data_IF_894528514008
#
_entry.id   IF_894528514008
#
_cell.length_a   1.000
_cell.length_b   1.000
_cell.length_c   1.000
_cell.angle_alpha   90.00
_cell.angle_beta   90.00
_cell.angle_gamma   90.00
#
_symmetry.space_group_name_H-M   'P 1'
#
loop_
_entity.id
_entity.type
_entity.pdbx_description
1 polymer ?
#
# COMPACT_ATOMS: atom_id res chain seq x y z
N UNK A 1 -6.04 -5.28 8.56
CA UNK A 1 -6.55 -6.91 8.09
C UNK A 1 -5.44 -7.70 7.92
N UNK A 2 -5.48 -8.54 8.26
CA UNK A 2 -4.40 -9.96 8.02
C UNK A 2 -4.83 -10.87 6.93
N UNK A 3 -4.99 -11.34 5.76
CA UNK A 3 -4.78 -12.46 5.17
C UNK A 3 -4.38 -13.51 4.18
N UNK A 4 -4.08 -14.53 4.14
CA UNK A 4 -2.91 -14.97 3.56
C UNK A 4 -2.98 -15.11 1.89
N UNK A 5 -4.12 -14.93 1.68
CA UNK A 5 -4.97 -14.75 -0.12
C UNK A 5 -5.77 -13.47 -0.10
N UNK A 6 -4.87 -12.19 -0.89
CA UNK A 6 -5.67 -11.79 -1.01
C UNK A 6 -7.32 -11.28 -2.06
N UNK A 7 -6.74 -11.91 -2.95
CA UNK A 7 -7.28 -12.55 -4.11
C UNK A 7 -8.90 -12.28 -4.28
N UNK A 8 -9.22 -13.10 -2.89
CA UNK A 8 -11.13 -12.81 -2.67
C UNK A 8 -11.03 -11.66 -1.80
N UNK A 9 -10.72 -10.84 -1.49
CA UNK A 9 -10.31 -9.83 -1.10
C UNK A 9 -11.05 -8.64 -2.10
N UNK A 10 -10.26 -9.14 -3.13
CA UNK A 10 -9.76 -8.05 -4.38
C UNK A 10 -11.32 -8.22 -5.09
N UNK A 11 -11.77 -9.79 -5.25
CA UNK A 11 -12.60 -10.32 -5.99
C UNK A 11 -13.87 -9.84 -5.26
N UNK A 12 -14.34 -9.82 -4.02
CA UNK A 12 -14.99 -8.86 -3.43
C UNK A 12 -15.49 -7.80 -3.50
N UNK A 13 -14.85 -7.07 -3.69
CA UNK A 13 -14.54 -5.69 -4.08
C UNK A 13 -14.96 -4.72 -5.50
N UNK A 14 -15.40 -5.87 -6.13
CA UNK A 14 -15.71 -6.25 -7.70
C UNK A 14 -17.18 -6.29 -7.39
N UNK A 15 -17.60 -6.59 -6.56
CA UNK A 15 -19.33 -7.29 -6.20
C UNK A 15 -20.48 -6.01 -7.24
N UNK A 16 -21.04 -5.97 -8.05
CA UNK A 16 -22.26 -4.63 -7.80
C UNK A 16 -22.91 -4.84 -6.29
N UNK A 17 -23.15 -3.16 -6.03
CA UNK A 17 -23.29 -2.84 -4.79
C UNK A 17 -22.18 -2.76 -3.58
N UNK A 18 -20.72 -2.78 -3.74
CA UNK A 18 -19.88 -2.46 -2.81
C UNK A 18 -18.64 -1.21 -3.18
N UNK A 19 -19.42 -0.81 -4.42
CA UNK A 19 -18.60 0.31 -4.93
C UNK A 19 -17.98 1.60 -3.92
N UNK A 20 -19.17 1.49 -3.06
CA UNK A 20 -18.76 2.80 -1.95
C UNK A 20 -17.56 1.71 -0.82
N UNK A 21 -17.20 0.52 -0.81
CA UNK A 21 -16.65 -0.17 -0.23
C UNK A 21 -15.09 0.17 -0.40
N UNK A 22 -14.81 0.47 -2.02
CA UNK A 22 -13.55 0.61 -2.65
C UNK A 22 -13.35 1.71 -2.77
N UNK A 23 -13.93 2.76 -2.52
CA UNK A 23 -13.91 4.24 -2.75
C UNK A 23 -13.32 4.75 -1.03
N UNK A 24 -13.92 3.66 0.04
CA UNK A 24 -13.61 3.91 1.63
C UNK A 24 -12.28 3.21 1.56
N UNK A 25 -11.91 2.31 0.92
CA UNK A 25 -10.12 1.78 1.35
C UNK A 25 -9.65 3.31 0.30
N UNK A 26 -9.60 3.40 -0.75
CA UNK A 26 -9.30 4.06 -1.51
C UNK A 26 -8.93 5.74 -0.74
N UNK A 27 -9.96 6.42 0.20
CA UNK A 27 -9.23 7.05 1.09
C UNK A 27 -9.00 6.95 2.20
N UNK A 28 -9.01 5.89 3.12
CA UNK A 28 -8.23 5.01 4.16
C UNK A 28 -6.78 5.05 4.43
N UNK A 29 -6.11 4.94 2.69
CA UNK A 29 -4.72 4.96 2.32
C UNK A 29 -4.29 6.43 2.84
N UNK A 30 -4.90 7.38 2.93
CA UNK A 30 -4.28 9.22 2.86
C UNK A 30 -4.22 8.59 5.02
N UNK A 31 -4.92 7.79 5.65
CA UNK A 31 -4.76 7.63 7.01
C UNK A 31 -5.34 9.11 7.95
N UNK A 32 -5.85 10.26 7.23
CA UNK A 32 -6.09 11.61 7.46
C UNK A 32 -7.95 11.55 7.79
N UNK A 33 -8.29 10.92 6.82
CA UNK A 33 -9.57 10.89 6.31
C UNK A 33 -11.02 10.39 6.87
N UNK A 34 -11.74 11.47 7.80
CA UNK A 34 -12.76 10.78 8.53
C UNK A 34 -13.79 9.85 7.85
N UNK A 35 -14.39 9.04 8.22
CA UNK A 35 -15.20 8.11 7.48
C UNK A 35 -17.16 8.23 8.63
N UNK A 36 -17.74 8.41 8.08
CA UNK A 36 -19.40 7.84 8.65
C UNK A 36 -19.81 6.90 7.53
N UNK A 37 -20.46 5.99 8.87
CA UNK A 37 -21.26 5.18 8.47
C UNK A 37 -22.99 5.15 9.24
N UNK A 38 -23.56 5.50 8.38
CA UNK A 38 -25.62 5.14 8.92
C UNK A 38 -25.82 4.10 8.71
N UNK A 39 -26.46 3.76 9.87
CA UNK A 39 -26.90 2.33 9.94
C UNK A 39 -28.12 2.53 10.16
N UNK A 40 -29.52 2.18 9.65
CA UNK A 40 -30.89 2.56 9.07
C UNK A 40 -31.12 1.60 11.14
N UNK A 41 -30.86 0.87 11.48
CA UNK A 41 -30.67 0.63 13.04
C UNK A 41 -29.85 0.65 14.02
N UNK A 42 -28.66 1.07 13.58
CA UNK A 42 -28.14 1.22 14.43
C UNK A 42 -27.40 2.29 14.94
N UNK A 43 -27.34 3.14 14.55
CA UNK A 43 -27.33 4.49 14.22
C UNK A 43 -26.08 5.20 13.62
N UNK A 44 -25.32 5.86 13.61
CA UNK A 44 -24.19 6.74 12.98
C UNK A 44 -23.18 6.14 13.63
N UNK A 45 -22.22 5.80 12.73
CA UNK A 45 -20.63 5.56 13.50
C UNK A 45 -19.77 6.40 12.57
N UNK A 46 -19.12 7.16 13.39
CA UNK A 46 -17.91 8.89 13.07
C UNK A 46 -16.72 8.13 13.49
N UNK A 47 -15.95 7.92 12.58
CA UNK A 47 -13.95 8.06 12.69
C UNK A 47 -13.88 9.26 12.41
N UNK A 48 -12.94 9.83 13.00
CA UNK A 48 -12.09 10.80 12.73
C UNK A 48 -11.11 10.94 11.12
N UNK A 49 -10.20 9.89 11.75
CA UNK A 49 -9.30 9.37 10.47
C UNK A 49 -9.44 7.90 10.66
N UNK A 50 -9.43 7.81 8.81
CA UNK A 50 -9.71 6.56 8.98
C UNK A 50 -8.26 5.99 8.37
N UNK A 51 -7.43 4.55 9.07
CA UNK A 51 -6.19 4.10 9.06
C UNK A 51 -6.68 2.71 9.08
N UNK A 52 -6.36 2.47 7.70
CA UNK A 52 -6.29 0.87 7.20
C UNK A 52 -4.52 0.19 6.54
N UNK A 53 -4.24 -1.00 7.38
CA UNK A 53 -3.09 -1.63 7.73
C UNK A 53 -4.18 -3.02 6.54
N UNK A 54 -3.30 -3.19 5.04
CA UNK A 54 -3.55 -4.98 4.57
C UNK A 54 -1.84 -5.09 4.55
N UNK A 55 -1.99 -6.39 5.03
CA UNK A 55 -0.74 -7.14 5.08
C UNK A 55 -1.87 -8.95 4.71
N UNK A 56 -1.13 -9.19 3.06
CA UNK A 56 -1.40 -10.74 2.99
C UNK A 56 -0.85 -10.64 1.24
N UNK A 57 -0.39 -12.32 1.12
CA UNK A 57 -0.09 -12.91 -0.31
C UNK A 57 -1.45 -12.59 -1.28
N UNK A 58 -0.75 -12.50 -2.43
CA UNK A 58 -1.80 -12.85 -3.80
C UNK A 58 -0.67 -13.46 -4.93
N UNK A 59 -1.33 -14.62 -5.54
CA UNK A 59 -0.56 -15.55 -6.65
C UNK A 59 -0.30 -14.53 -7.89
N UNK A 60 0.98 -14.69 -8.25
CA UNK A 60 1.22 -13.84 -9.32
C UNK A 60 0.24 -13.90 -10.53
N UNK A 61 0.19 -14.98 -10.84
CA UNK A 61 -1.43 -15.11 -12.23
C UNK A 61 -2.19 -14.17 -11.66
N UNK A 62 -3.00 -13.63 -10.61
CA UNK A 62 -3.91 -13.48 -10.14
C UNK A 62 -3.58 -12.05 -10.05
N UNK A 63 -2.81 -11.62 -9.33
CA UNK A 63 -2.18 -10.34 -9.40
C UNK A 63 -1.93 -9.38 -10.82
N UNK A 64 -1.79 -10.69 -11.85
CA UNK A 64 -1.66 -10.25 -13.29
C UNK A 64 -2.75 -9.78 -14.09
N UNK A 65 -3.72 -10.25 -13.50
CA UNK A 65 -5.08 -10.57 -14.13
C UNK A 65 -5.72 -8.66 -13.29
N UNK A 66 -5.61 -8.48 -12.34
CA UNK A 66 -6.04 -6.82 -12.02
C UNK A 66 -4.89 -6.10 -12.29
N UNK A 67 -3.43 -6.16 -12.51
CA UNK A 67 -2.83 -5.24 -13.50
C UNK A 67 -3.20 -4.45 -14.77
N UNK A 68 -3.32 -6.18 -15.12
CA UNK A 68 -3.62 -5.93 -17.11
C UNK A 68 -5.20 -5.28 -16.88
N UNK A 69 -5.99 -5.38 -16.06
CA UNK A 69 -7.36 -4.22 -16.39
C UNK A 69 -6.88 -2.87 -15.35
N UNK A 70 -6.19 -2.51 -14.70
CA UNK A 70 -5.61 -1.21 -14.82
C UNK A 70 -5.06 -0.15 -16.23
N UNK A 71 -4.12 -1.33 -17.15
CA UNK A 71 -3.80 -1.09 -17.77
C UNK A 71 -4.22 -0.55 -19.28
N UNK A 72 -6.04 -0.97 -18.97
CA UNK A 72 -6.79 -0.63 -20.08
C UNK A 72 -7.27 0.33 -20.13
N UNK A 73 -7.28 1.57 -18.78
CA UNK A 73 -7.60 2.73 -18.57
C UNK A 73 -9.60 2.50 -18.95
N UNK A 74 -9.73 1.54 -17.82
CA UNK A 74 -10.83 1.26 -17.64
C UNK A 74 -11.70 1.87 -15.81
N UNK A 75 -13.25 2.13 -16.15
CA UNK A 75 -13.42 2.43 -14.55
C UNK A 75 -12.93 1.30 -13.30
N UNK A 76 -11.86 0.42 -13.89
CA UNK A 76 -11.62 -0.72 -12.79
C UNK A 76 -10.22 0.25 -12.75
N UNK A 77 -9.32 1.23 -13.20
CA UNK A 77 -8.39 1.89 -13.06
C UNK A 77 -8.67 3.30 -11.85
N UNK A 78 -8.93 3.36 -10.96
CA UNK A 78 -9.23 3.97 -10.07
C UNK A 78 -8.01 4.56 -8.64
N UNK A 79 -7.09 3.98 -9.13
CA UNK A 79 -5.68 3.65 -7.62
C UNK A 79 -5.67 3.40 -6.88
N UNK A 80 -6.52 2.66 -6.85
CA UNK A 80 -6.41 0.85 -5.35
C UNK A 80 -4.97 0.43 -5.75
N UNK A 81 -4.58 -0.30 -6.74
CA UNK A 81 -3.49 -0.90 -6.85
C UNK A 81 -2.28 -0.49 -6.70
N UNK A 82 -2.37 1.17 -7.29
CA UNK A 82 -1.10 1.95 -7.24
C UNK A 82 -0.70 2.58 -5.52
N UNK A 83 -1.72 1.96 -4.62
CA UNK A 83 -1.67 2.51 -3.34
C UNK A 83 -0.98 1.04 -2.71
N UNK A 84 -0.53 0.53 -3.07
CA UNK A 84 -0.20 -0.96 -2.37
C UNK A 84 1.67 -1.09 -2.64
N UNK A 85 2.05 0.50 -2.06
CA UNK A 85 3.37 0.83 -2.39
C UNK A 85 4.20 -0.72 -2.05
N UNK A 86 4.11 -1.28 -1.18
CA UNK A 86 5.24 -2.40 -0.46
C UNK A 86 4.75 -3.53 -1.03
N UNK A 87 4.17 -3.68 -2.20
CA UNK A 87 4.24 -4.88 -2.88
C UNK A 87 5.80 -5.69 -3.25
N UNK A 88 5.86 -6.69 -2.85
CA UNK A 88 6.98 -7.26 -3.27
C UNK A 88 6.54 -8.90 -4.40
N UNK A 89 7.52 -8.31 -5.31
CA UNK A 89 6.87 -9.74 -6.43
C UNK A 89 8.21 -10.61 -6.26
N UNK A 90 8.44 -11.92 -6.09
CA UNK A 90 9.45 -12.84 -6.11
C UNK A 90 10.07 -12.81 -7.21
N UNK A 91 11.51 -12.61 -7.42
CA UNK A 91 12.50 -12.81 -9.15
C UNK A 91 12.12 -14.70 -8.62
N UNK A 92 11.69 -15.28 -10.01
CA UNK A 92 11.88 -16.72 -9.79
C UNK A 92 12.78 -17.04 -9.96
N UNK A 93 13.97 -18.06 -8.96
CA UNK A 93 15.34 -18.32 -9.40
C UNK A 93 15.64 -18.99 -10.80
N UNK A 94 16.16 -18.93 -12.10
CA UNK A 94 16.39 -19.30 -12.96
C UNK A 94 16.48 -21.12 -12.81
N UNK A 95 17.25 -21.54 -11.93
CA UNK A 95 17.39 -22.56 -11.81
C UNK A 95 16.87 -23.09 -10.23
N UNK A 96 15.72 -24.53 -10.18
CA UNK A 96 16.20 -24.56 -8.82
C UNK A 96 16.91 -25.27 -8.38
N UNK A 97 17.09 -24.49 -6.49
CA UNK A 97 17.72 -25.11 -5.90
C UNK A 97 17.20 -25.51 -4.63
N UNK A 98 17.48 -26.47 -3.93
CA UNK A 98 16.87 -27.00 -2.56
C UNK A 98 17.53 -25.85 -1.94
N UNK A 99 17.05 -25.50 -0.52
CA UNK A 99 17.64 -24.12 0.26
C UNK A 99 16.78 -24.67 1.13
N UNK A 100 17.59 -25.28 2.22
CA UNK A 100 17.15 -25.85 3.93
C UNK A 100 18.04 -25.56 4.48
N UNK A 101 17.78 -24.02 5.20
CA UNK A 101 18.79 -22.97 5.76
C UNK A 101 17.93 -22.60 7.02
N UNK A 102 18.01 -22.87 8.48
CA UNK A 102 17.38 -22.12 9.40
C UNK A 102 17.09 -20.78 9.38
N UNK A 103 15.87 -20.23 9.93
CA UNK A 103 15.93 -18.76 9.76
C UNK A 103 16.76 -18.07 9.82
N UNK A 104 16.57 -17.17 9.54
CA UNK A 104 18.05 -15.90 9.84
C UNK A 104 17.49 -14.99 10.91
N UNK A 105 17.69 -15.71 12.26
CA UNK A 105 16.85 -14.82 13.87
C UNK A 105 17.44 -14.05 14.50
N UNK A 106 18.93 -13.58 13.41
CA UNK A 106 19.28 -12.11 13.83
C UNK A 106 18.27 -11.11 13.04
N UNK A 107 17.97 -11.37 11.61
CA UNK A 107 17.33 -10.09 10.67
C UNK A 107 15.47 -10.49 11.51
N UNK A 108 15.22 -11.51 11.78
CA UNK A 108 13.45 -11.37 12.59
C UNK A 108 13.66 -10.70 14.14
N UNK A 109 14.63 -10.67 14.54
CA UNK A 109 15.28 -10.07 15.86
C UNK A 109 15.32 -8.48 15.79
N UNK A 110 16.11 -7.79 14.58
CA UNK A 110 16.01 -6.87 14.02
C UNK A 110 14.74 -6.11 13.24
N UNK A 111 14.00 -6.86 12.71
CA UNK A 111 12.42 -6.39 12.23
C UNK A 111 11.81 -6.85 13.48
N UNK A 112 11.62 -7.41 14.17
CA UNK A 112 10.85 -7.49 15.55
C UNK A 112 11.09 -5.91 16.48
N UNK A 113 12.83 -6.01 16.76
CA UNK A 113 12.77 -4.61 17.53
C UNK A 113 12.33 -3.44 16.78
N UNK A 114 12.30 -3.50 15.27
CA UNK A 114 11.68 -1.90 14.70
C UNK A 114 10.74 -1.86 14.76
N UNK A 115 9.66 -2.72 14.96
CA UNK A 115 8.32 -3.09 14.76
C UNK A 115 7.96 -2.78 16.19
N UNK A 116 8.43 -3.13 17.16
CA UNK A 116 8.61 -2.42 18.68
C UNK A 116 8.78 -1.50 19.01
N UNK A 117 9.50 -0.55 18.32
CA UNK A 117 10.04 0.61 18.65
C UNK A 117 8.49 1.37 18.25
N UNK A 118 8.18 1.26 16.93
CA UNK A 118 7.00 1.90 16.60
C UNK A 118 6.19 1.67 17.42
N UNK A 119 5.51 0.67 17.99
CA UNK A 119 4.47 0.69 18.38
C UNK A 119 4.28 1.35 19.98
N UNK A 120 5.36 1.35 20.29
CA UNK A 120 6.04 2.15 21.95
C UNK A 120 5.63 3.97 21.34
N UNK A 121 5.82 4.53 20.56
CA UNK A 121 5.80 5.91 20.03
C UNK A 121 4.27 5.86 20.77
N UNK A 122 4.22 7.23 21.49
CA UNK A 122 2.80 7.77 21.80
C UNK A 122 2.48 8.23 20.42
N UNK A 123 0.90 8.20 20.55
CA UNK A 123 -0.09 8.80 19.71
C UNK A 123 -0.65 10.10 19.87
N UNK A 124 -0.67 10.55 21.15
CA UNK A 124 -1.15 11.90 22.09
C UNK A 124 -0.24 12.81 21.71
N UNK A 125 1.14 12.10 22.00
CA UNK A 125 2.47 13.27 21.52
C UNK A 125 3.07 12.15 20.81
N UNK A 126 2.64 12.89 19.20
CA UNK A 126 3.33 12.05 17.84
C UNK A 126 4.94 13.09 18.08
N UNK A 127 5.54 12.05 18.07
CA UNK A 127 7.20 12.09 17.67
C UNK A 127 7.12 12.97 16.18
N UNK A 128 7.71 14.47 16.71
CA UNK A 128 8.08 15.11 15.24
C UNK A 128 9.14 15.09 14.62
N UNK A 129 9.59 14.06 14.00
CA UNK A 129 11.28 13.79 12.84
C UNK A 129 10.86 14.86 12.17
N UNK A 130 12.10 15.90 11.91
CA UNK A 130 12.51 16.83 10.87
C UNK A 130 13.84 16.13 10.49
N UNK A 131 14.12 16.47 8.77
CA UNK A 131 15.62 16.14 8.31
C UNK A 131 16.49 16.47 8.41
N UNK A 132 17.64 16.08 9.01
CA UNK A 132 18.97 16.89 9.12
C UNK A 132 19.41 17.63 7.70
N UNK A 133 20.22 18.53 8.02
CA UNK A 133 20.27 19.14 6.90
C UNK A 133 21.30 18.40 5.06
N UNK A 134 21.66 17.12 5.69
CA UNK A 134 22.36 15.81 4.93
C UNK A 134 21.34 15.35 4.27
N UNK A 135 20.64 14.56 4.71
CA UNK A 135 19.11 14.33 4.59
C UNK A 135 18.23 14.83 3.57
N UNK A 136 17.73 16.03 3.57
CA UNK A 136 17.04 17.12 3.43
C UNK A 136 17.95 16.87 2.01
N UNK A 137 18.70 17.21 1.71
CA UNK A 137 19.48 17.24 0.14
C UNK A 137 19.32 16.00 -0.21
N UNK A 138 19.60 14.40 0.27
CA UNK A 138 19.18 13.56 -0.49
C UNK A 138 17.52 13.39 -0.80
N UNK A 139 16.86 13.97 0.11
CA UNK A 139 15.16 14.13 -0.31
C UNK A 139 15.11 14.80 -1.26
N UNK A 140 15.54 15.94 -1.60
CA UNK A 140 15.68 16.73 -3.01
C UNK A 140 15.97 15.64 -3.83
N UNK A 141 16.91 15.07 -3.75
CA UNK A 141 18.02 14.27 -4.76
C UNK A 141 17.20 13.76 -5.66
N UNK A 142 15.96 12.94 -4.57
CA UNK A 142 14.80 11.44 -4.92
C UNK A 142 14.34 12.36 -5.19
N UNK A 143 13.70 13.13 -4.54
CA UNK A 143 11.98 14.04 -5.23
C UNK A 143 11.96 14.86 -6.33
N UNK A 144 13.55 14.97 -7.03
CA UNK A 144 13.52 15.18 -8.19
C UNK A 144 13.49 14.47 -9.29
N UNK A 145 14.29 13.04 -8.88
CA UNK A 145 14.05 12.07 -9.65
C UNK A 145 12.92 11.57 -10.10
N UNK A 146 11.95 11.84 -8.70
CA UNK A 146 10.86 10.77 -8.92
C UNK A 146 9.39 11.88 -9.45
N UNK A 147 10.08 13.28 -9.45
CA UNK A 147 9.50 14.40 -10.42
C UNK A 147 9.57 14.18 -11.95
N UNK A 148 10.60 14.05 -12.36
CA UNK A 148 11.61 13.31 -13.61
C UNK A 148 10.15 12.04 -14.19
N UNK A 149 10.27 10.93 -13.79
CA UNK A 149 10.06 9.99 -14.00
C UNK A 149 8.59 10.02 -13.97
N UNK A 150 7.62 10.78 -13.51
CA UNK A 150 6.52 10.75 -13.04
C UNK A 150 5.89 11.37 -14.13
N UNK A 151 6.75 12.21 -14.92
CA UNK A 151 6.51 13.46 -16.07
C UNK A 151 7.32 12.51 -17.73
N UNK A 152 7.72 11.22 -17.58
CA UNK A 152 8.27 10.72 -18.33
C UNK A 152 7.52 9.99 -19.21
N UNK A 153 7.66 10.40 -20.75
CA UNK A 153 6.16 10.15 -21.25
C UNK A 153 6.90 8.19 -21.93
N UNK A 154 7.61 7.81 -21.74
CA UNK A 154 8.25 6.06 -21.59
C UNK A 154 7.38 5.60 -20.67
N UNK A 155 6.63 5.95 -19.43
CA UNK A 155 5.48 5.26 -18.64
C UNK A 155 4.08 5.25 -19.32
N UNK A 156 3.45 3.99 -18.20
CA UNK A 156 2.30 3.91 -18.99
C UNK A 156 1.51 4.70 -17.82
N UNK A 157 0.39 5.30 -18.19
CA UNK A 157 -0.53 5.70 -17.17
C UNK A 157 -0.28 5.43 -16.04
N UNK A 158 -0.58 4.13 -15.69
CA UNK A 158 -0.73 3.45 -14.43
C UNK A 158 0.46 3.50 -13.98
N UNK A 159 1.25 3.50 -14.19
CA UNK A 159 2.92 3.49 -13.80
C UNK A 159 3.14 5.09 -13.26
N UNK A 160 2.74 5.98 -13.98
CA UNK A 160 3.01 7.54 -13.50
C UNK A 160 1.77 7.68 -12.32
N UNK A 161 0.69 7.02 -12.33
CA UNK A 161 -0.41 6.77 -11.44
C UNK A 161 -0.03 6.09 -9.99
N UNK A 162 1.03 5.15 -10.17
CA UNK A 162 2.00 4.19 -9.14
C UNK A 162 2.54 5.27 -8.56
N UNK A 163 3.32 6.25 -9.34
CA UNK A 163 4.77 6.23 -8.66
C UNK A 163 4.51 8.04 -8.30
N UNK A 164 3.25 8.10 -8.76
CA UNK A 164 2.71 9.61 -7.82
C UNK A 164 2.20 9.47 -6.52
N UNK A 165 1.87 8.11 -6.41
CA UNK A 165 1.24 7.81 -4.99
C UNK A 165 2.90 8.24 -3.67
N UNK A 166 4.03 7.98 -4.43
CA UNK A 166 5.15 8.64 -3.43
C UNK A 166 5.34 9.87 -2.99
N UNK A 167 4.36 10.93 -3.50
CA UNK A 167 4.64 11.69 -3.38
C UNK A 167 4.02 12.30 -1.69
N UNK A 168 3.09 11.68 -1.67
CA UNK A 168 2.15 11.66 0.08
C UNK A 168 2.65 11.16 0.71
#
# INVERSE_FOLDING_TARGET
MIRDELSGWFASLEKQGREGEREFFSSAWNGDTGYTIDRISRGSIHVPACCVSILGGIPPARLRAYLSDVLKDGPSNDGLMQRFQLLVYPDAPGEWKYVDRPPNHRAIDRVTHAFRRIVELDCECPLILKFTPDAQELFQEWMGLLECRVRADDLSPAMQAHLAKFRV
#
